data_IF_079080945201
#
_entry.id   IF_079080945201
#
_cell.length_a   1.000
_cell.length_b   1.000
_cell.length_c   1.000
_cell.angle_alpha   90.00
_cell.angle_beta   90.00
_cell.angle_gamma   90.00
#
_symmetry.space_group_name_H-M   'P 1'
#
loop_
_entity.id
_entity.type
_entity.pdbx_description
1 polymer ?
#
# COMPACT_ATOMS: atom_id res chain seq x y z
N UNK A 1 -18.86 -20.73 20.27
CA UNK A 1 -17.83 -19.68 21.47
C UNK A 1 -17.96 -18.27 21.17
N UNK A 2 -18.45 -17.75 21.94
CA UNK A 2 -18.43 -15.87 21.29
C UNK A 2 -17.74 -14.94 21.55
N UNK A 3 -17.28 -14.64 20.38
CA UNK A 3 -16.58 -13.66 20.05
C UNK A 3 -17.80 -12.02 20.11
N UNK A 4 -16.92 -11.79 21.55
CA UNK A 4 -17.16 -10.26 22.15
C UNK A 4 -16.39 -9.35 21.05
N UNK A 5 -17.16 -9.17 20.49
CA UNK A 5 -17.10 -7.08 19.61
C UNK A 5 -16.83 -6.13 20.79
N UNK A 6 -15.67 -5.81 20.99
CA UNK A 6 -15.81 -4.08 22.26
C UNK A 6 -15.43 -3.26 21.10
N UNK A 7 -16.66 -2.33 21.03
CA UNK A 7 -16.68 -1.20 20.28
C UNK A 7 -16.52 -0.08 21.35
N UNK A 8 -15.45 0.52 21.25
CA UNK A 8 -15.27 1.24 22.27
C UNK A 8 -15.38 3.17 21.04
N UNK A 9 -16.49 3.63 21.36
CA UNK A 9 -16.61 4.71 20.43
C UNK A 9 -16.39 5.93 21.39
N UNK A 10 -15.26 7.11 20.52
CA UNK A 10 -14.73 7.85 20.89
C UNK A 10 -15.36 9.06 20.56
N UNK A 11 -15.46 10.12 20.87
CA UNK A 11 -16.63 11.03 20.51
C UNK A 11 -15.87 12.23 19.50
N UNK A 12 -16.64 12.81 18.46
CA UNK A 12 -16.35 13.59 17.37
C UNK A 12 -16.32 14.96 18.20
N UNK A 13 -15.47 15.97 17.60
CA UNK A 13 -16.02 17.14 17.37
C UNK A 13 -15.85 17.76 16.04
N UNK A 14 -17.07 18.12 15.69
CA UNK A 14 -17.26 18.48 14.49
C UNK A 14 -16.70 19.97 14.13
N UNK A 15 -15.65 20.13 13.20
CA UNK A 15 -15.00 20.95 12.58
C UNK A 15 -15.62 21.30 11.08
N UNK A 16 -16.01 21.96 10.36
CA UNK A 16 -16.21 22.03 9.20
C UNK A 16 -14.89 22.09 8.05
N UNK A 17 -14.92 21.00 7.40
CA UNK A 17 -13.13 20.95 6.46
C UNK A 17 -13.90 21.20 5.33
N UNK A 18 -12.94 22.06 4.36
CA UNK A 18 -13.24 22.47 3.18
C UNK A 18 -12.62 20.89 2.51
N UNK A 19 -13.71 20.34 1.52
CA UNK A 19 -13.33 19.14 0.48
C UNK A 19 -12.67 17.87 1.14
N UNK A 20 -12.97 17.20 2.14
CA UNK A 20 -12.71 15.98 2.71
C UNK A 20 -12.03 15.08 1.21
N UNK A 21 -11.00 14.76 1.62
CA UNK A 21 -10.32 14.02 0.29
C UNK A 21 -11.51 12.60 0.38
N UNK A 22 -11.87 12.04 -0.88
CA UNK A 22 -12.77 11.03 -0.79
C UNK A 22 -12.17 9.80 -0.30
N UNK A 23 -11.32 9.71 1.17
CA UNK A 23 -10.67 8.85 0.97
C UNK A 23 -11.02 8.67 3.18
N UNK A 24 -11.86 7.78 3.42
CA UNK A 24 -12.49 7.64 4.69
C UNK A 24 -12.22 6.71 5.67
N UNK A 25 -11.62 5.54 5.02
CA UNK A 25 -10.64 4.55 5.79
C UNK A 25 -9.50 3.70 5.06
N UNK A 26 -8.11 4.32 5.83
CA UNK A 26 -7.01 3.64 5.77
C UNK A 26 -7.01 2.40 6.09
N UNK A 27 -6.20 1.19 5.89
CA UNK A 27 -5.88 -0.02 6.16
C UNK A 27 -4.19 0.24 6.34
N UNK A 28 -3.81 -0.28 7.64
CA UNK A 28 -2.37 -0.29 7.92
C UNK A 28 -1.83 -1.88 7.97
N UNK A 29 -1.55 -2.26 7.52
CA UNK A 29 -0.47 -3.88 7.69
C UNK A 29 0.73 -3.34 8.65
N UNK A 30 -0.04 -3.87 9.70
CA UNK A 30 0.66 -4.06 11.02
C UNK A 30 1.53 -5.02 11.06
N UNK A 31 2.85 -5.13 10.82
CA UNK A 31 4.02 -6.04 10.94
C UNK A 31 5.47 -5.57 11.22
N UNK A 32 5.85 -6.50 12.63
CA UNK A 32 6.98 -6.01 13.09
C UNK A 32 7.89 -6.54 12.41
N UNK A 33 8.35 -5.37 11.45
CA UNK A 33 9.60 -5.86 10.48
C UNK A 33 10.42 -4.11 10.37
N UNK A 34 11.51 -4.48 9.85
CA UNK A 34 12.40 -2.91 9.63
C UNK A 34 11.59 -1.53 9.52
N UNK A 35 10.64 -1.87 8.09
CA UNK A 35 10.25 -0.82 7.87
C UNK A 35 8.54 -0.52 8.21
N UNK A 36 8.42 -0.92 9.58
CA UNK A 36 7.10 -0.30 9.98
C UNK A 36 6.72 0.84 10.71
N UNK A 37 8.21 1.34 10.97
CA UNK A 37 8.05 2.83 11.69
C UNK A 37 7.49 3.83 10.91
N UNK A 38 8.35 3.58 9.57
CA UNK A 38 7.77 4.39 8.35
C UNK A 38 6.73 4.33 7.53
N UNK A 39 6.26 2.70 7.48
CA UNK A 39 4.82 2.96 7.24
C UNK A 39 3.61 3.10 8.33
N UNK A 40 4.21 3.30 9.49
CA UNK A 40 3.20 3.71 10.44
C UNK A 40 3.26 5.44 10.05
N UNK A 41 4.38 5.79 10.12
CA UNK A 41 4.93 7.24 9.68
C UNK A 41 4.23 7.66 8.55
N UNK A 42 3.43 6.89 7.29
CA UNK A 42 3.51 7.40 5.83
C UNK A 42 1.42 7.38 6.38
N UNK A 43 1.04 6.04 7.00
CA UNK A 43 -0.68 6.34 6.87
C UNK A 43 -0.88 7.07 8.34
N UNK A 44 -0.34 7.41 9.36
CA UNK A 44 -0.76 8.86 9.99
C UNK A 44 -0.17 10.30 9.74
N UNK A 45 0.07 10.20 8.53
CA UNK A 45 0.59 11.91 7.83
C UNK A 45 -0.75 11.64 7.00
N UNK A 46 -1.17 10.23 5.92
CA UNK A 46 -2.12 10.63 5.00
C UNK A 46 -3.37 10.45 5.93
N UNK A 47 -3.34 10.02 7.37
CA UNK A 47 -5.32 10.31 8.34
C UNK A 47 -5.23 11.51 8.57
N UNK A 48 -3.94 12.27 9.05
CA UNK A 48 -4.16 13.67 9.10
C UNK A 48 -4.07 14.08 8.00
N UNK A 49 -3.91 14.13 6.95
CA UNK A 49 -4.68 14.80 5.95
C UNK A 49 -5.96 15.17 5.54
N UNK A 50 -5.74 13.04 5.11
CA UNK A 50 -7.19 13.10 4.76
C UNK A 50 -8.43 12.93 6.05
N UNK A 51 -8.32 13.18 7.77
CA UNK A 51 -9.46 12.87 8.45
C UNK A 51 -10.07 11.54 8.42
N UNK A 52 -9.22 10.39 7.78
CA UNK A 52 -9.91 9.13 7.61
C UNK A 52 -9.58 8.48 8.73
N UNK A 53 -10.44 7.36 8.96
CA UNK A 53 -10.38 6.22 9.77
C UNK A 53 -8.91 5.54 9.77
N UNK A 54 -7.99 5.11 10.89
CA UNK A 54 -7.01 4.04 10.65
C UNK A 54 -7.30 2.89 11.26
N UNK A 55 -7.30 2.09 9.98
CA UNK A 55 -7.80 0.47 10.62
C UNK A 55 -6.65 -0.03 10.54
N UNK A 56 -6.03 -0.69 11.69
CA UNK A 56 -4.54 -1.28 12.17
C UNK A 56 -4.99 -2.59 12.24
N UNK A 57 -4.31 -3.71 11.12
CA UNK A 57 -4.63 -5.25 10.87
C UNK A 57 -3.32 -5.77 11.11
N UNK A 58 -3.16 -6.28 12.21
CA UNK A 58 -1.39 -7.40 13.08
C UNK A 58 -2.61 -9.06 12.06
N UNK A 59 -1.41 -9.51 11.45
CA UNK A 59 -1.92 -11.03 11.22
C UNK A 59 -0.67 -11.82 11.55
N UNK A 60 -0.47 -12.64 12.61
CA UNK A 60 0.23 -13.67 12.83
C UNK A 60 -0.01 -14.71 11.59
N UNK A 61 1.36 -14.93 10.89
CA UNK A 61 1.07 -16.09 9.68
C UNK A 61 1.42 -17.53 10.36
N UNK A 62 -0.32 -18.25 9.70
CA UNK A 62 -0.51 -19.78 10.03
C UNK A 62 0.35 -20.70 10.21
N UNK A 63 1.79 -20.12 9.53
CA UNK A 63 2.77 -20.87 8.97
C UNK A 63 3.75 -20.94 9.90
N UNK A 64 3.69 -19.57 10.65
CA UNK A 64 4.69 -19.28 12.15
C UNK A 64 4.19 -20.81 12.69
N UNK A 65 2.78 -21.12 12.99
CA UNK A 65 3.34 -22.24 14.30
C UNK A 65 2.98 -23.25 13.80
N UNK A 66 3.43 -23.58 12.03
CA UNK A 66 3.62 -25.12 11.51
C UNK A 66 4.94 -24.87 11.28
N UNK A 67 5.67 -24.24 11.12
CA UNK A 67 7.27 -24.66 10.80
C UNK A 67 7.95 -25.04 12.76
N UNK A 68 7.04 -23.93 13.55
CA UNK A 68 8.18 -24.25 15.19
C UNK A 68 7.37 -25.88 15.23
N UNK A 69 6.40 -26.58 14.43
CA UNK A 69 6.13 -28.06 14.95
C UNK A 69 7.32 -29.37 14.55
N UNK A 70 7.60 -28.99 13.43
CA UNK A 70 8.46 -29.99 12.93
C UNK A 70 9.91 -30.42 13.21
N UNK A 71 10.29 -29.41 14.61
CA UNK A 71 11.43 -29.80 15.34
C UNK A 71 11.84 -30.20 16.82
N UNK A 72 10.90 -29.96 17.54
CA UNK A 72 11.03 -30.70 18.84
C UNK A 72 10.03 -31.17 19.54
N UNK A 73 8.92 -32.00 19.31
CA UNK A 73 7.88 -32.39 19.91
C UNK A 73 6.72 -31.53 20.55
N UNK A 74 5.76 -31.92 20.64
CA UNK A 74 4.58 -31.18 21.31
C UNK A 74 4.76 -30.18 22.74
N UNK A 75 6.05 -30.50 23.66
CA UNK A 75 6.21 -29.20 24.60
C UNK A 75 6.91 -28.15 24.02
N UNK A 76 8.19 -28.51 22.93
CA UNK A 76 8.78 -27.32 22.42
C UNK A 76 7.76 -26.42 21.77
N UNK A 77 6.60 -26.90 20.72
CA UNK A 77 5.55 -26.28 20.34
C UNK A 77 4.75 -25.57 20.96
N UNK A 78 4.55 -26.04 22.12
CA UNK A 78 3.72 -25.32 23.20
C UNK A 78 4.40 -23.66 23.92
N UNK A 79 5.57 -23.98 23.59
CA UNK A 79 6.51 -22.63 24.15
C UNK A 79 6.99 -22.15 22.91
N UNK A 80 6.48 -22.80 21.90
CA UNK A 80 7.19 -21.75 20.81
C UNK A 80 5.53 -20.87 20.65
N UNK A 81 4.53 -21.53 20.27
CA UNK A 81 3.47 -21.09 20.48
C UNK A 81 3.19 -19.84 21.62
N UNK A 82 3.52 -20.01 22.65
CA UNK A 82 2.95 -18.70 23.92
C UNK A 82 4.58 -17.93 23.47
N UNK A 83 5.36 -18.22 23.06
CA UNK A 83 6.48 -17.00 22.88
C UNK A 83 6.14 -16.19 21.25
N UNK A 84 5.12 -16.57 20.46
CA UNK A 84 4.97 -15.96 19.38
C UNK A 84 3.58 -14.98 19.81
N UNK A 85 2.68 -15.59 20.69
CA UNK A 85 1.51 -14.60 21.48
C UNK A 85 2.11 -13.88 21.69
N UNK A 86 3.35 -13.88 23.00
CA UNK A 86 3.89 -12.98 23.34
C UNK A 86 4.23 -11.56 23.11
N UNK A 87 5.26 -12.37 21.64
CA UNK A 87 5.82 -11.25 21.09
C UNK A 87 4.85 -10.52 20.03
N UNK A 88 3.92 -11.01 19.83
CA UNK A 88 2.74 -10.39 18.98
C UNK A 88 2.01 -9.29 19.80
N UNK A 89 1.78 -9.86 21.07
CA UNK A 89 1.16 -8.83 22.39
C UNK A 89 1.80 -7.72 22.41
N UNK A 90 3.26 -8.02 22.75
CA UNK A 90 3.73 -6.82 23.00
C UNK A 90 4.45 -5.89 21.69
N UNK A 91 4.14 -6.59 20.87
CA UNK A 91 4.44 -5.50 19.78
C UNK A 91 2.90 -4.48 19.20
N UNK A 92 1.98 -4.93 19.41
CA UNK A 92 0.48 -4.84 19.45
C UNK A 92 0.40 -3.56 20.79
N UNK A 93 0.69 -3.72 21.59
CA UNK A 93 0.70 -2.58 23.12
C UNK A 93 1.53 -1.65 23.05
N UNK A 94 2.92 -1.97 22.45
CA UNK A 94 3.48 -0.62 21.68
C UNK A 94 2.66 -0.12 21.00
N UNK A 95 2.39 -0.26 19.82
CA UNK A 95 1.84 0.20 18.92
C UNK A 95 0.62 0.98 19.39
N UNK A 96 -0.30 0.80 19.92
CA UNK A 96 -1.78 0.72 20.86
C UNK A 96 -1.53 1.91 21.55
N UNK A 97 -0.05 1.83 22.31
CA UNK A 97 0.48 3.05 23.16
C UNK A 97 1.16 4.42 22.04
N UNK A 98 1.61 4.24 21.28
CA UNK A 98 1.77 5.00 20.20
C UNK A 98 0.82 5.77 19.94
N UNK A 99 -0.66 5.04 19.33
CA UNK A 99 -1.28 5.48 18.58
C UNK A 99 -2.54 6.18 19.48
N UNK A 100 -2.67 5.68 20.95
CA UNK A 100 -3.15 6.97 21.90
C UNK A 100 -2.65 8.25 21.96
N UNK A 101 -1.41 8.19 22.01
CA UNK A 101 -0.69 9.41 21.90
C UNK A 101 -0.86 10.43 20.21
N UNK A 102 -1.37 9.65 19.31
CA UNK A 102 -1.81 10.39 18.18
C UNK A 102 -3.29 10.89 18.30
N UNK A 103 -3.51 11.85 17.23
CA UNK A 103 -4.82 12.74 17.60
C UNK A 103 -5.64 12.45 16.07
N UNK A 104 -5.81 10.92 16.15
CA UNK A 104 -6.58 10.64 14.83
C UNK A 104 -7.50 9.39 15.21
N UNK A 105 -8.39 9.35 14.41
CA UNK A 105 -9.24 8.10 14.65
C UNK A 105 -8.52 7.05 14.49
N UNK A 106 -8.99 5.63 14.89
CA UNK A 106 -8.18 4.41 14.76
C UNK A 106 -8.61 3.25 15.70
N UNK A 107 -8.73 2.20 15.21
CA UNK A 107 -8.86 0.50 15.66
C UNK A 107 -7.53 0.02 15.70
N UNK A 108 -7.63 -1.49 16.04
CA UNK A 108 -6.55 -2.15 16.02
C UNK A 108 -7.30 -3.67 15.96
N UNK A 109 -6.68 -4.48 14.80
CA UNK A 109 -7.39 -5.87 14.58
C UNK A 109 -6.13 -6.54 14.69
N UNK A 110 -6.01 -7.71 15.76
CA UNK A 110 -5.35 -9.32 15.82
C UNK A 110 -5.89 -9.98 15.36
N UNK A 111 -5.38 -11.12 14.28
CA UNK A 111 -6.04 -11.98 13.74
C UNK A 111 -5.05 -12.98 13.01
N UNK A 112 -4.96 -14.06 13.26
CA UNK A 112 -4.07 -15.49 12.90
C UNK A 112 -4.83 -15.67 11.23
N UNK A 113 -4.14 -16.11 10.57
CA UNK A 113 -4.34 -16.70 9.32
C UNK A 113 -3.37 -16.69 8.22
N UNK A 114 -3.82 -16.81 7.24
CA UNK A 114 -2.77 -17.00 5.30
C UNK A 114 -2.72 -15.26 5.44
N UNK A 115 -1.59 -14.67 5.32
CA UNK A 115 -1.34 -13.19 5.47
C UNK A 115 -2.23 -11.96 4.65
N UNK A 116 -2.07 -12.95 3.16
CA UNK A 116 -2.59 -12.41 1.93
C UNK A 116 -4.09 -12.02 2.34
N UNK A 117 -4.35 -13.48 2.49
CA UNK A 117 -5.93 -13.67 2.45
C UNK A 117 -6.56 -12.83 3.22
N UNK A 118 -6.04 -13.01 5.03
CA UNK A 118 -6.53 -11.62 5.81
C UNK A 118 -6.65 -10.11 5.55
N UNK A 119 -5.27 -9.92 5.02
CA UNK A 119 -5.27 -8.52 4.61
C UNK A 119 -6.09 -7.79 3.46
N UNK A 120 -6.21 -8.84 2.19
CA UNK A 120 -7.33 -8.86 1.01
C UNK A 120 -8.73 -8.78 1.70
N UNK A 121 -9.23 -9.60 2.40
CA UNK A 121 -10.50 -9.20 3.40
C UNK A 121 -10.67 -8.24 4.56
N UNK A 122 -9.76 -7.41 4.99
CA UNK A 122 -9.83 -6.03 5.30
C UNK A 122 -9.73 -5.37 4.74
N UNK A 123 -8.96 -5.43 3.54
CA UNK A 123 -9.29 -3.97 2.42
C UNK A 123 -10.13 -4.48 1.55
N UNK A 124 -11.57 -4.88 1.92
CA UNK A 124 -12.97 -4.97 0.98
C UNK A 124 -13.38 -3.25 1.87
N UNK A 125 -13.42 -3.18 2.05
CA UNK A 125 -13.69 -1.54 3.04
C UNK A 125 -12.78 -0.74 3.27
N UNK A 126 -11.65 -0.82 2.81
CA UNK A 126 -10.82 0.81 3.16
C UNK A 126 -10.95 1.40 1.17
N UNK A 127 -10.35 2.71 1.53
CA UNK A 127 -10.08 3.06 0.09
C UNK A 127 -8.74 3.08 -0.42
N UNK A 128 -7.66 2.86 0.92
CA UNK A 128 -6.23 2.90 0.71
C UNK A 128 -5.93 1.49 1.71
N UNK A 129 -4.69 0.69 1.14
CA UNK A 129 -4.01 -0.07 2.29
C UNK A 129 -2.35 0.13 2.23
N UNK A 130 -1.80 0.49 3.37
CA UNK A 130 -0.58 0.67 3.30
C UNK A 130 0.06 -0.58 4.14
N UNK A 131 1.11 -0.74 2.91
CA UNK A 131 1.65 -2.46 3.33
C UNK A 131 3.03 -1.66 3.11
N UNK A 132 4.28 -2.63 3.85
CA UNK A 132 5.37 -2.86 3.89
C UNK A 132 5.76 -3.89 2.16
N UNK A 133 7.03 -3.18 1.61
CA UNK A 133 7.74 -4.01 1.31
C UNK A 133 9.13 -5.09 1.40
N UNK A 134 9.47 -4.73 2.85
CA UNK A 134 10.64 -5.56 3.14
C UNK A 134 10.22 -7.15 3.21
N UNK A 135 11.91 -7.21 2.42
CA UNK A 135 11.80 -8.73 1.92
C UNK A 135 11.90 -10.08 2.99
N UNK A 136 11.90 -9.51 4.37
CA UNK A 136 12.23 -10.60 5.39
C UNK A 136 11.29 -10.33 6.55
N UNK A 137 10.64 -10.99 6.41
CA UNK A 137 9.15 -11.37 7.37
C UNK A 137 9.87 -12.88 8.06
N UNK A 138 10.92 -13.06 9.06
CA UNK A 138 11.33 -13.82 9.87
C UNK A 138 10.92 -14.83 9.99
N UNK A 139 9.11 -15.02 10.01
CA UNK A 139 7.98 -15.75 10.25
C UNK A 139 7.42 -16.46 8.78
N UNK A 140 8.02 -16.15 7.88
CA UNK A 140 7.31 -16.58 6.69
C UNK A 140 8.46 -17.21 5.60
N UNK A 141 9.03 -18.30 4.74
CA UNK A 141 9.72 -18.49 4.40
C UNK A 141 9.22 -18.51 2.78
N UNK A 142 8.44 -17.43 2.66
CA UNK A 142 7.82 -16.67 1.43
C UNK A 142 8.83 -15.19 1.46
N UNK A 143 9.35 -14.73 0.09
CA UNK A 143 9.32 -13.16 0.43
C UNK A 143 8.73 -12.38 0.55
N UNK A 144 9.01 -11.25 1.10
CA UNK A 144 7.58 -10.22 1.10
C UNK A 144 7.09 -9.58 -0.24
N UNK A 145 7.79 -9.91 -0.79
CA UNK A 145 7.69 -9.40 -2.73
C UNK A 145 6.41 -10.01 -3.15
N UNK A 146 6.65 -11.49 -2.83
CA UNK A 146 5.77 -12.35 -3.63
C UNK A 146 4.39 -12.05 -2.70
N UNK A 147 4.74 -11.56 -1.21
CA UNK A 147 3.07 -11.85 -0.80
C UNK A 147 2.51 -10.01 -1.34
N UNK A 148 3.52 -9.32 -1.03
CA UNK A 148 3.17 -8.30 -2.00
C UNK A 148 2.22 -8.04 -3.13
N UNK A 149 2.65 -9.10 -4.07
CA UNK A 149 2.28 -9.31 -5.62
C UNK A 149 0.75 -10.20 -5.03
N UNK A 150 1.17 -10.92 -4.36
CA UNK A 150 -0.74 -11.60 -4.35
C UNK A 150 -1.76 -10.35 -3.61
N UNK A 151 -1.07 -9.95 -2.89
CA UNK A 151 -1.99 -8.89 -2.33
C UNK A 151 -2.88 -7.90 -3.33
N UNK A 152 -1.80 -7.80 -4.09
CA UNK A 152 -1.73 -6.16 -5.59
C UNK A 152 -2.39 -7.16 -6.50
N UNK A 153 -3.06 -8.46 -6.93
CA UNK A 153 -3.31 -9.05 -7.29
C UNK A 153 -5.32 -9.65 -7.03
N UNK A 154 -4.98 -9.87 -5.87
CA UNK A 154 -6.47 -9.94 -5.19
C UNK A 154 -7.18 -8.51 -5.07
N UNK A 155 -6.23 -7.61 -4.55
CA UNK A 155 -6.93 -6.63 -3.88
C UNK A 155 -7.48 -5.76 -4.92
N UNK A 156 -8.36 -5.07 -4.71
CA UNK A 156 -9.12 -4.07 -5.10
C UNK A 156 -9.00 -2.62 -5.18
N UNK A 157 -8.58 -2.46 -3.51
CA UNK A 157 -8.06 -1.29 -3.05
C UNK A 157 -6.81 -1.32 -3.65
N UNK A 158 -6.04 0.47 -3.54
CA UNK A 158 -4.68 0.55 -4.44
C UNK A 158 -4.06 0.69 -3.17
N UNK A 159 -2.88 -0.31 -3.81
CA UNK A 159 -1.88 -0.82 -2.29
C UNK A 159 -1.00 0.70 -2.29
N UNK A 160 -0.49 1.80 -1.20
CA UNK A 160 0.23 2.38 -0.88
C UNK A 160 1.59 2.12 -0.29
N UNK A 161 3.00 1.87 -1.16
CA UNK A 161 3.90 1.22 -0.55
C UNK A 161 4.83 2.56 0.02
N UNK A 162 5.26 2.82 1.01
CA UNK A 162 6.56 3.58 1.13
C UNK A 162 7.70 3.64 0.64
N UNK A 163 8.65 5.03 0.07
CA UNK A 163 9.60 4.86 -0.69
C UNK A 163 10.95 4.58 0.84
N UNK A 164 11.79 4.36 0.19
CA UNK A 164 13.24 4.21 0.76
C UNK A 164 13.85 5.21 1.16
N UNK A 165 14.12 6.21 0.68
CA UNK A 165 14.47 7.41 1.09
C UNK A 165 13.72 8.77 1.34
N UNK A 166 12.50 8.94 0.09
CA UNK A 166 11.65 9.70 0.28
C UNK A 166 10.30 9.68 1.17
N UNK A 167 10.02 10.78 1.95
CA UNK A 167 9.09 11.11 3.20
C UNK A 167 7.83 11.28 2.09
N UNK A 168 6.45 10.33 1.97
CA UNK A 168 5.89 10.51 1.36
C UNK A 168 5.03 12.02 2.21
N UNK A 169 4.51 12.88 1.24
CA UNK A 169 3.60 14.01 1.35
C UNK A 169 2.08 13.90 1.09
N UNK A 170 1.33 13.39 1.24
CA UNK A 170 -0.41 13.49 0.41
C UNK A 170 -0.70 14.72 -0.36
N UNK A 171 0.44 16.26 0.05
CA UNK A 171 0.22 17.18 -0.96
C UNK A 171 1.17 17.47 -1.57
N UNK A 172 2.22 16.87 -1.83
CA UNK A 172 3.31 16.78 -2.82
C UNK A 172 3.29 16.32 -4.29
N UNK A 173 4.05 16.98 -5.17
CA UNK A 173 3.73 16.27 -6.23
C UNK A 173 3.40 14.96 -6.61
N UNK A 174 2.69 14.69 -7.34
CA UNK A 174 2.44 12.94 -7.49
C UNK A 174 2.63 13.15 -9.19
N UNK A 175 3.33 12.09 -9.57
CA UNK A 175 3.65 11.56 -11.06
C UNK A 175 2.63 10.29 -11.35
N UNK A 176 2.22 10.29 -12.33
CA UNK A 176 1.37 9.11 -12.90
C UNK A 176 2.14 8.33 -13.78
N UNK A 177 2.47 7.19 -14.30
CA UNK A 177 3.17 6.49 -14.89
C UNK A 177 1.69 5.80 -15.36
N UNK A 178 2.03 5.86 -17.22
CA UNK A 178 0.63 5.74 -17.83
C UNK A 178 0.97 5.10 -19.30
N UNK A 179 0.65 4.08 -19.41
CA UNK A 179 1.47 3.21 -20.79
C UNK A 179 -0.21 3.06 -21.59
N UNK A 180 -1.34 3.49 -21.35
CA UNK A 180 -2.82 3.57 -21.79
C UNK A 180 -3.50 1.87 -21.45
N UNK A 181 -3.03 1.03 -20.31
CA UNK A 181 -3.48 0.21 -20.16
C UNK A 181 -4.66 -0.15 -19.06
N UNK A 182 -5.53 -1.00 -19.19
CA UNK A 182 -6.73 -1.31 -17.98
C UNK A 182 -6.03 -0.65 -16.89
N UNK A 183 -4.65 -1.97 -16.20
CA UNK A 183 -4.39 -1.29 -14.77
C UNK A 183 -3.55 0.14 -14.88
N UNK A 184 -3.20 0.49 -15.14
CA UNK A 184 -2.39 2.11 -15.10
C UNK A 184 -4.41 2.41 -14.74
N UNK A 185 -5.15 2.46 -15.57
CA UNK A 185 -6.47 3.18 -15.82
C UNK A 185 -6.95 2.97 -14.40
N UNK A 186 -7.01 1.90 -13.96
CA UNK A 186 -7.75 1.33 -12.87
C UNK A 186 -6.66 2.33 -11.57
N UNK A 187 -5.57 2.00 -11.55
CA UNK A 187 -4.87 2.52 -10.19
C UNK A 187 -4.17 4.21 -10.44
N UNK A 188 -5.24 4.66 -11.37
CA UNK A 188 -5.03 6.16 -11.40
C UNK A 188 -6.78 6.67 -10.93
N UNK A 189 -7.66 5.68 -11.25
CA UNK A 189 -9.04 5.54 -10.28
C UNK A 189 -9.02 5.84 -9.08
N UNK A 190 -8.32 4.24 -8.47
CA UNK A 190 -8.39 4.32 -7.31
C UNK A 190 -7.36 5.17 -6.36
N UNK A 191 -6.25 6.04 -7.41
CA UNK A 191 -5.69 7.35 -6.48
C UNK A 191 -6.13 8.96 -6.49
N UNK A 192 -7.73 8.80 -7.31
CA UNK A 192 -7.96 10.15 -7.59
C UNK A 192 -8.48 10.51 -6.26
N UNK A 193 -8.48 9.89 -4.85
CA UNK A 193 -8.36 10.50 -3.96
C UNK A 193 -7.58 11.28 -3.61
N UNK A 194 -5.72 10.90 -3.50
CA UNK A 194 -4.66 10.88 -3.19
C UNK A 194 -4.59 12.13 -4.66
N UNK A 195 -4.81 11.97 -5.76
CA UNK A 195 -4.39 13.52 -6.69
C UNK A 195 -4.96 14.23 -6.50
N UNK A 196 -6.22 14.45 -5.86
CA UNK A 196 -6.98 15.74 -5.99
C UNK A 196 -6.27 16.48 -4.69
N UNK A 197 -5.23 15.87 -3.89
CA UNK A 197 -4.76 16.57 -2.37
C UNK A 197 -3.25 17.18 -3.31
N UNK A 198 -2.96 16.63 -4.48
CA UNK A 198 -1.66 16.50 -5.11
C UNK A 198 -1.33 18.13 -5.09
N UNK A 199 -0.34 18.59 -4.89
CA UNK A 199 -0.15 20.06 -5.26
C UNK A 199 0.37 20.17 -6.81
N UNK A 200 0.46 19.26 -7.77
CA UNK A 200 0.84 18.89 -8.82
C UNK A 200 0.75 17.54 -9.66
N UNK A 201 0.11 17.61 -10.60
CA UNK A 201 0.18 15.97 -11.14
C UNK A 201 0.57 16.12 -12.61
N UNK A 202 1.51 15.09 -12.77
CA UNK A 202 2.02 14.75 -13.99
C UNK A 202 2.10 13.60 -14.24
N UNK A 203 1.35 13.25 -15.36
CA UNK A 203 1.12 12.05 -16.09
C UNK A 203 2.54 11.58 -17.25
N UNK A 204 3.58 10.51 -17.78
CA UNK A 204 4.57 10.01 -17.88
C UNK A 204 4.13 9.09 -18.95
N UNK A 205 3.99 9.24 -20.48
CA UNK A 205 3.68 8.58 -21.38
C UNK A 205 4.84 7.74 -21.79
N UNK A 206 4.95 6.69 -21.36
CA UNK A 206 5.85 6.05 -21.95
C UNK A 206 4.98 5.06 -23.92
N UNK A 207 6.09 5.62 -24.82
CA UNK A 207 5.60 4.80 -25.91
C UNK A 207 6.18 3.72 -26.29
N UNK A 208 5.37 2.44 -25.94
CA UNK A 208 5.96 1.15 -26.44
C UNK A 208 5.19 0.74 -27.38
N UNK A 209 5.62 -0.18 -28.19
CA UNK A 209 5.51 -0.70 -29.70
C UNK A 209 4.01 -1.42 -29.75
N UNK A 210 3.65 -1.56 -28.93
CA UNK A 210 2.09 -2.26 -28.86
C UNK A 210 1.52 -1.35 -28.48
N UNK A 211 0.19 -0.69 -29.47
CA UNK A 211 -1.45 0.10 -29.20
C UNK A 211 -1.81 0.18 -27.78
N UNK A 212 -2.11 1.50 -27.10
CA UNK A 212 -2.90 1.71 -25.83
C UNK A 212 -4.10 0.88 -26.14
N UNK A 213 -4.48 0.65 -25.42
CA UNK A 213 -6.17 0.14 -25.08
C UNK A 213 -6.48 1.91 -24.83
N UNK A 214 -6.59 2.48 -23.71
CA UNK A 214 -6.59 4.03 -23.81
C UNK A 214 -6.13 4.86 -24.26
N UNK A 215 -6.45 6.21 -25.10
CA UNK A 215 -6.06 6.80 -25.40
C UNK A 215 -5.39 8.43 -24.48
N UNK A 216 -3.99 8.93 -24.72
CA UNK A 216 -3.97 9.94 -23.48
C UNK A 216 -4.84 10.73 -23.25
N UNK A 217 -5.74 11.39 -24.10
CA UNK A 217 -6.79 12.40 -24.33
C UNK A 217 -7.87 11.77 -23.08
N UNK A 218 -7.89 10.70 -23.39
CA UNK A 218 -9.16 9.83 -22.35
C UNK A 218 -8.79 10.11 -20.66
N UNK A 219 -7.49 9.83 -19.94
CA UNK A 219 -7.37 9.81 -19.05
C UNK A 219 -6.93 11.54 -18.81
N UNK A 220 -6.71 12.67 -19.56
CA UNK A 220 -6.41 13.62 -18.93
C UNK A 220 -7.85 14.20 -19.23
N UNK A 221 -8.82 14.30 -19.73
CA UNK A 221 -10.21 14.21 -19.23
C UNK A 221 -10.74 13.87 -18.18
N UNK A 222 -10.62 12.25 -18.41
CA UNK A 222 -11.05 11.76 -17.11
C UNK A 222 -10.43 13.22 -15.71
N UNK A 223 -9.02 12.95 -15.51
CA UNK A 223 -8.98 14.14 -14.31
C UNK A 223 -9.27 15.75 -14.41
N UNK A 224 -9.39 16.55 -15.72
CA UNK A 224 -10.12 17.30 -15.60
C UNK A 224 -11.51 17.45 -15.00
N UNK A 225 -12.41 16.77 -15.68
CA UNK A 225 -13.61 16.49 -15.15
C UNK A 225 -13.47 15.90 -13.23
N UNK A 226 -12.39 15.97 -12.36
CA UNK A 226 -12.19 15.57 -11.27
C UNK A 226 -11.74 16.93 -10.72
N UNK A 227 -11.40 18.24 -11.20
CA UNK A 227 -10.44 19.48 -11.09
C UNK A 227 -9.13 19.38 -11.03
N UNK A 228 -9.04 17.78 -11.11
CA UNK A 228 -7.21 17.36 -11.42
C UNK A 228 -6.65 17.92 -12.80
N UNK A 229 -5.71 18.96 -12.58
CA UNK A 229 -4.76 19.48 -14.11
C UNK A 229 -3.47 18.61 -13.35
N UNK A 230 -3.28 18.02 -15.30
CA UNK A 230 -2.32 17.35 -15.06
C UNK A 230 -1.52 17.69 -16.41
N UNK A 231 0.04 17.80 -16.35
CA UNK A 231 0.65 17.96 -17.28
C UNK A 231 1.40 16.28 -18.03
N UNK A 232 0.88 16.51 -19.30
CA UNK A 232 1.34 15.07 -19.88
C UNK A 232 2.70 15.40 -20.59
N UNK A 233 3.97 14.29 -20.29
CA UNK A 233 4.60 14.39 -21.08
C UNK A 233 4.99 12.79 -21.71
N UNK A 234 5.62 12.99 -22.61
CA UNK A 234 5.82 11.72 -23.60
C UNK A 234 6.76 11.35 -23.56
N UNK A 235 7.64 10.21 -23.61
CA UNK A 235 9.07 9.90 -23.36
C UNK A 235 9.23 8.69 -24.42
N UNK A 236 10.23 7.90 -25.19
CA UNK A 236 10.47 6.76 -25.65
C UNK A 236 10.56 5.76 -24.32
N UNK A 237 9.97 4.90 -24.40
CA UNK A 237 11.28 3.17 -23.71
C UNK A 237 12.49 3.43 -23.87
N UNK A 238 13.01 2.92 -22.41
CA UNK A 238 14.49 2.96 -22.22
C UNK A 238 14.46 1.65 -21.78
N UNK A 239 15.50 0.54 -22.19
CA UNK A 239 15.98 -0.48 -21.50
C UNK A 239 15.81 -0.54 -19.96
N UNK A 240 16.52 0.20 -19.36
CA UNK A 240 16.06 0.71 -17.78
C UNK A 240 15.22 1.37 -17.57
N UNK A 241 14.04 1.42 -17.59
CA UNK A 241 12.58 1.79 -17.63
C UNK A 241 12.17 2.35 -16.31
N UNK A 242 12.48 1.19 -15.42
CA UNK A 242 12.52 1.40 -13.89
C UNK A 242 13.29 2.70 -13.49
N UNK A 243 14.12 2.99 -13.71
CA UNK A 243 14.72 4.06 -13.19
C UNK A 243 14.81 4.95 -13.97
N UNK A 244 14.86 5.58 -15.78
CA UNK A 244 14.44 6.65 -16.05
C UNK A 244 13.36 7.00 -15.40
N UNK A 245 12.42 6.01 -14.93
CA UNK A 245 10.79 6.13 -14.22
C UNK A 245 11.50 7.40 -13.11
N UNK A 246 12.04 6.70 -12.02
CA UNK A 246 12.50 6.97 -10.70
C UNK A 246 13.05 8.20 -11.33
N UNK A 247 14.08 8.64 -12.09
CA UNK A 247 15.00 9.46 -12.29
C UNK A 247 14.11 10.61 -12.62
N UNK A 248 13.05 10.38 -13.71
CA UNK A 248 12.14 11.58 -14.37
C UNK A 248 10.88 12.25 -12.52
N UNK A 249 10.43 11.16 -11.88
CA UNK A 249 10.07 11.66 -10.67
C UNK A 249 10.88 11.91 -9.73
N UNK A 250 11.74 11.55 -9.35
CA UNK A 250 12.45 12.48 -8.92
C UNK A 250 13.14 14.20 -9.29
N UNK A 251 13.18 14.08 -11.15
CA UNK A 251 14.23 15.31 -11.03
C UNK A 251 12.29 16.20 -11.47
N UNK A 252 10.85 15.76 -11.06
CA UNK A 252 10.05 16.75 -10.46
C UNK A 252 9.56 16.48 -9.46
N UNK A 253 10.30 16.27 -8.45
CA UNK A 253 10.18 16.32 -7.18
C UNK A 253 8.61 15.50 -6.59
N UNK A 254 8.47 14.48 -7.15
CA UNK A 254 7.04 13.95 -7.11
C UNK A 254 7.73 12.96 -5.79
N UNK A 255 6.95 13.61 -4.65
CA UNK A 255 6.16 12.91 -3.23
C UNK A 255 5.64 11.25 -3.16
N UNK A 256 4.90 10.76 -4.94
CA UNK A 256 4.64 9.28 -5.00
C UNK A 256 4.46 9.10 -6.20
N UNK A 257 4.58 7.79 -6.91
CA UNK A 257 4.37 7.55 -8.18
C UNK A 257 3.06 6.39 -8.11
N UNK A 258 2.03 7.42 -9.00
CA UNK A 258 0.64 5.96 -9.14
C UNK A 258 0.92 5.60 -10.49
N UNK A 259 1.13 3.92 -10.17
CA UNK A 259 1.22 3.35 -11.29
C UNK A 259 0.13 1.60 -11.13
N UNK A 260 -0.18 1.24 -12.55
CA UNK A 260 -0.60 -0.01 -12.83
C UNK A 260 0.35 -0.91 -12.69
N UNK A 261 0.00 -2.09 -11.44
CA UNK A 261 0.87 -3.45 -11.38
C UNK A 261 0.54 -4.76 -12.38
N UNK A 262 1.38 -5.36 -12.44
CA UNK A 262 0.97 -6.50 -13.26
C UNK A 262 -0.07 -6.10 -14.72
N UNK A 263 0.22 -5.58 -15.67
CA UNK A 263 -0.23 -5.70 -16.81
C UNK A 263 0.45 -6.70 -17.76
N UNK A 264 -0.43 -7.51 -18.48
CA UNK A 264 -0.35 -9.17 -19.08
C UNK A 264 -0.57 -10.17 -18.32
N UNK A 265 -1.24 -11.06 -18.71
CA UNK A 265 -1.63 -12.28 -18.09
C UNK A 265 -0.80 -13.50 -19.09
N UNK A 266 0.01 -13.91 -17.61
CA UNK A 266 0.91 -14.98 -17.80
C UNK A 266 0.28 -15.52 -16.35
N UNK A 267 -0.72 -16.68 -16.67
CA UNK A 267 -0.70 -17.62 -15.43
C UNK A 267 0.93 -18.47 -15.56
N UNK A 268 1.30 -18.81 -14.76
CA UNK A 268 2.64 -19.23 -14.34
C UNK A 268 3.75 -18.77 -13.89
N UNK A 269 3.95 -19.08 -12.57
CA UNK A 269 5.41 -18.84 -12.18
C UNK A 269 6.55 -17.79 -12.24
N UNK A 270 5.94 -16.77 -12.70
CA UNK A 270 6.77 -15.07 -12.63
C UNK A 270 5.27 -14.08 -12.73
N UNK A 271 5.41 -13.67 -11.29
CA UNK A 271 3.98 -12.99 -10.87
C UNK A 271 4.80 -11.28 -11.26
N UNK A 272 5.69 -11.07 -11.52
CA UNK A 272 6.36 -9.82 -11.23
C UNK A 272 7.05 -9.76 -12.80
N UNK A 273 6.30 -8.78 -13.43
CA UNK A 273 6.85 -7.96 -14.85
C UNK A 273 8.07 -7.38 -14.36
N UNK A 274 9.37 -7.47 -14.56
CA UNK A 274 10.58 -7.02 -14.34
C UNK A 274 10.66 -5.50 -13.70
N UNK A 275 10.18 -4.25 -14.35
CA UNK A 275 10.18 -3.05 -13.76
C UNK A 275 8.76 -3.17 -12.34
N UNK A 276 8.10 -3.45 -12.63
CA UNK A 276 6.68 -4.04 -11.02
C UNK A 276 8.32 -4.39 -9.90
N UNK A 277 8.81 -5.29 -10.08
CA UNK A 277 9.55 -6.04 -9.30
C UNK A 277 10.83 -4.86 -9.04
N UNK A 278 11.49 -4.33 -10.09
CA UNK A 278 12.60 -3.57 -9.58
C UNK A 278 12.61 -2.33 -8.96
N UNK A 279 11.28 -1.64 -9.13
CA UNK A 279 10.43 -0.47 -7.93
C UNK A 279 9.95 -0.91 -7.13
N UNK A 280 9.82 -2.23 -6.73
CA UNK A 280 8.86 -2.56 -5.54
C UNK A 280 10.17 -2.73 -4.47
N UNK A 281 11.12 -3.40 -5.30
CA UNK A 281 12.65 -3.56 -4.61
C UNK A 281 13.48 -2.53 -3.86
N UNK A 282 13.47 -1.30 -5.11
CA UNK A 282 14.44 -0.36 -5.08
C UNK A 282 13.98 0.89 -4.90
N UNK A 283 12.88 1.44 -5.12
CA UNK A 283 12.11 2.91 -5.59
C UNK A 283 12.21 3.73 -4.30
N UNK A 284 12.69 5.01 -4.11
CA UNK A 284 12.99 5.52 -3.28
C UNK A 284 11.76 6.84 -2.85
N UNK A 285 11.01 6.52 -3.90
CA UNK A 285 9.61 7.02 -3.81
C UNK A 285 8.82 6.40 -3.57
N UNK A 286 7.34 6.94 -2.69
CA UNK A 286 6.34 5.85 -2.25
C UNK A 286 5.72 5.88 -3.41
N UNK A 287 4.99 4.63 -3.52
CA UNK A 287 4.85 3.96 -5.46
C UNK A 287 3.11 3.51 -4.35
N UNK A 288 1.66 4.56 -5.49
CA UNK A 288 0.34 3.89 -5.12
C UNK A 288 -0.02 3.34 -6.11
N UNK A 289 -0.29 2.13 -6.20
CA UNK A 289 -0.26 0.97 -7.17
C UNK A 289 -1.76 0.34 -7.17
N UNK A 290 -2.05 -0.34 -8.17
CA UNK A 290 -4.00 -0.64 -8.83
C UNK A 290 -3.53 -1.73 -9.69
N UNK A 291 -4.34 -2.85 -9.87
CA UNK A 291 -4.65 -3.73 -10.56
C UNK A 291 -6.17 -3.83 -11.34
#
# INVERSE_FOLDING_TARGET
MDQRLVMTAAGSAAGVNPARADIGTILLHVQNDHSFEQRLQLALSLTRATGAHLHCVQVTPIEAYVTTGTLGGVLALGKAIEKIDAEDAAFRERIETHLRAEDVSWDYQHVTGYQTNEVVRQAAFADIVVVGRDAHCARVQRPQIAILGDILTQCRTPLLIPGNDIDFDPFGPALVAWNGSYEAANATRAAVGLLKMASSVRIVRYTEEKPAVFADIQLTEYLSRRDIHAELVVRSVTEDFADDLVEHALGFDASYIVMGGYSHGRAGEFLFGGVTRDLLGSSPIALVMGH
#
